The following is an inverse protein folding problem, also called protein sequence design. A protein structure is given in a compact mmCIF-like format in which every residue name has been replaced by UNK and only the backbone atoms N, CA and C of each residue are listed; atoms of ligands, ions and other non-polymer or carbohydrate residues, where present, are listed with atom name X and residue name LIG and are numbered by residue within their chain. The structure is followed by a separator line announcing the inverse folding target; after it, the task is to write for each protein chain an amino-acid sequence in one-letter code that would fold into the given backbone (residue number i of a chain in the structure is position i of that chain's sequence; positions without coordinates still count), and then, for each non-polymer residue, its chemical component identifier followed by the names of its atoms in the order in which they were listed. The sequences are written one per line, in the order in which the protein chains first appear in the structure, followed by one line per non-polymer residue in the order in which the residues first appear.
data_IF_908590128200
#
_entry.id   IF_908590128200
#
_cell.length_a   1.000
_cell.length_b   1.000
_cell.length_c   1.000
_cell.angle_alpha   90.00
_cell.angle_beta   90.00
_cell.angle_gamma   90.00
#
_symmetry.space_group_name_H-M   'P 1'
#
loop_
_entity.id
_entity.type
_entity.pdbx_description
1 polymer ?
#
# COMPACT_ATOMS: atom_id res chain seq x y z
N UNK A 1 8.40 -4.55 -5.92
CA UNK A 1 9.07 -3.09 -6.07
C UNK A 1 10.40 -2.86 -6.32
N UNK A 2 11.14 -2.69 -7.20
CA UNK A 2 12.35 -1.90 -7.52
C UNK A 2 12.35 -0.21 -6.95
N UNK A 3 13.97 -0.41 -7.53
CA UNK A 3 14.50 0.96 -7.32
C UNK A 3 13.77 1.83 -8.65
N UNK A 4 13.18 2.98 -8.62
CA UNK A 4 12.48 3.72 -9.68
C UNK A 4 10.43 3.51 -9.90
N UNK A 5 10.21 2.16 -9.04
CA UNK A 5 9.17 1.78 -9.06
C UNK A 5 8.11 2.22 -8.20
N UNK A 6 8.96 3.19 -6.96
CA UNK A 6 7.94 4.02 -6.27
C UNK A 6 6.80 5.19 -6.03
N UNK A 7 7.84 5.99 -7.39
CA UNK A 7 7.54 6.92 -7.93
C UNK A 7 6.10 6.77 -9.39
N UNK A 8 6.39 5.47 -9.82
CA UNK A 8 5.14 5.18 -10.75
C UNK A 8 3.97 4.38 -9.85
N UNK A 9 4.27 4.05 -8.61
CA UNK A 9 2.90 3.31 -7.97
C UNK A 9 2.20 5.06 -7.00
N UNK A 10 3.30 5.97 -7.25
CA UNK A 10 2.05 6.96 -6.22
C UNK A 10 1.42 7.97 -7.39
N UNK A 11 1.97 7.80 -8.70
CA UNK A 11 0.96 8.52 -9.67
C UNK A 11 0.11 7.31 -10.30
N UNK A 12 0.00 5.90 -10.28
CA UNK A 12 -1.23 5.00 -10.08
C UNK A 12 -1.98 5.39 -9.56
N UNK A 13 -1.53 5.64 -8.10
CA UNK A 13 -2.76 6.08 -7.05
C UNK A 13 -3.14 7.00 -7.05
N UNK A 14 -2.86 7.89 -7.39
CA UNK A 14 -3.40 9.29 -7.89
C UNK A 14 -4.03 9.49 -8.80
N UNK A 15 -3.73 8.44 -10.08
CA UNK A 15 -5.05 8.31 -11.02
C UNK A 15 -6.00 7.33 -10.97
N UNK A 16 -5.78 6.37 -10.11
CA UNK A 16 -6.49 5.23 -9.77
C UNK A 16 -7.75 5.65 -8.63
N UNK A 17 -7.35 6.30 -7.74
CA UNK A 17 -7.99 7.35 -6.49
C UNK A 17 -8.92 8.22 -7.40
N UNK A 18 -8.45 8.99 -8.37
CA UNK A 18 -9.60 9.72 -9.19
C UNK A 18 -10.30 8.95 -10.01
N UNK A 19 -10.45 8.20 -10.36
CA UNK A 19 -11.04 7.11 -11.22
C UNK A 19 -11.80 6.05 -10.84
N UNK A 20 -11.43 6.07 -9.53
CA UNK A 20 -12.41 5.05 -8.40
C UNK A 20 -11.85 3.74 -9.01
N UNK A 21 -10.46 3.44 -9.47
CA UNK A 21 -10.50 1.91 -10.07
C UNK A 21 -9.63 1.01 -8.84
N UNK A 22 -8.99 0.36 -8.84
CA UNK A 22 -9.16 -0.62 -7.65
C UNK A 22 -6.63 -1.21 -8.24
N UNK A 23 -6.51 -0.93 -7.03
CA UNK A 23 -5.12 -1.11 -7.07
C UNK A 23 -4.38 -1.71 -6.50
N UNK A 24 -3.34 -2.87 -6.61
CA UNK A 24 -2.93 -3.52 -5.62
C UNK A 24 -1.53 -3.44 -6.04
N UNK A 25 -0.88 -3.34 -4.70
CA UNK A 25 0.49 -2.92 -4.43
C UNK A 25 1.64 -4.12 -4.29
N UNK A 26 1.91 -5.08 -4.67
CA UNK A 26 2.69 -6.25 -3.86
C UNK A 26 3.72 -6.16 -3.38
N UNK A 27 4.79 -6.24 -2.73
CA UNK A 27 5.81 -6.86 -2.52
C UNK A 27 6.22 -5.32 -1.61
N UNK A 28 5.53 -4.92 -0.41
CA UNK A 28 6.06 -3.81 -0.16
C UNK A 28 6.92 -3.98 1.03
N UNK A 29 7.60 -4.89 1.40
CA UNK A 29 8.58 -5.47 2.33
C UNK A 29 9.78 -5.03 1.61
N UNK A 30 10.15 -5.26 0.13
CA UNK A 30 11.07 -4.93 -0.40
C UNK A 30 11.51 -2.99 -0.43
N UNK A 31 10.64 -2.08 0.57
CA UNK A 31 10.73 -1.08 -0.19
C UNK A 31 9.86 -0.40 1.37
N UNK A 32 10.65 -0.82 2.66
CA UNK A 32 10.08 -0.23 3.74
C UNK A 32 11.02 0.70 3.52
N UNK A 33 12.12 1.40 2.70
CA UNK A 33 12.16 2.79 3.23
C UNK A 33 11.43 3.85 2.66
N UNK A 34 10.10 3.12 1.46
CA UNK A 34 9.05 4.10 0.88
C UNK A 34 7.58 4.24 1.61
N UNK A 35 7.14 3.06 2.67
CA UNK A 35 6.46 3.67 3.35
C UNK A 35 5.88 4.49 3.89
N UNK A 36 6.72 5.47 4.55
CA UNK A 36 6.10 6.68 5.40
C UNK A 36 6.18 7.73 4.47
N UNK A 37 6.42 7.97 3.21
CA UNK A 37 6.53 8.35 2.02
C UNK A 37 4.85 8.04 1.60
N UNK A 38 4.69 6.59 1.12
CA UNK A 38 3.90 6.25 0.68
C UNK A 38 2.38 6.20 1.58
N UNK A 39 2.47 6.64 3.03
CA UNK A 39 1.74 6.88 3.71
C UNK A 39 0.93 8.19 3.69
N UNK A 40 2.16 8.95 4.08
CA UNK A 40 1.81 10.85 3.48
C UNK A 40 1.12 11.28 2.31
N UNK A 41 1.34 10.40 1.35
CA UNK A 41 0.56 10.51 -0.08
C UNK A 41 -0.79 10.14 0.16
N UNK A 42 -1.16 9.06 0.93
CA UNK A 42 -2.13 8.50 1.72
C UNK A 42 -2.76 9.40 2.05
N UNK A 43 -2.46 9.96 3.56
CA UNK A 43 -3.34 11.16 3.88
C UNK A 43 -3.57 12.20 3.37
N UNK A 44 -2.80 12.61 2.50
CA UNK A 44 -3.07 13.79 1.52
C UNK A 44 -4.17 13.85 0.55
N UNK A 45 -4.79 12.62 0.58
CA UNK A 45 -5.42 12.21 -1.26
C UNK A 45 -7.25 12.35 -0.45
N UNK A 46 -7.93 12.29 -1.76
CA UNK A 46 -8.73 12.30 -1.33
C UNK A 46 -9.73 11.11 -2.31
N UNK A 47 -9.84 9.86 -1.90
CA UNK A 47 -10.06 8.77 -2.83
C UNK A 47 -11.61 8.73 -3.50
N UNK A 48 -11.95 8.51 -4.60
CA UNK A 48 -13.31 8.45 -5.05
C UNK A 48 -13.85 7.43 -3.85
N UNK A 49 -15.47 7.29 -3.81
CA UNK A 49 -15.93 6.12 -3.13
C UNK A 49 -15.69 4.69 -3.78
N UNK A 50 -15.43 4.58 -4.66
CA UNK A 50 -14.96 3.14 -5.36
C UNK A 50 -12.97 2.88 -5.74
N UNK A 51 -12.90 3.65 -4.94
CA UNK A 51 -10.90 3.56 -4.90
C UNK A 51 -11.24 2.50 -4.20
N UNK A 52 -10.67 1.20 -4.48
CA UNK A 52 -10.13 0.28 -3.33
C UNK A 52 -8.27 0.10 -3.64
N UNK A 53 -7.66 0.08 -2.37
CA UNK A 53 -6.11 -0.03 -2.51
C UNK A 53 -5.66 -1.51 -1.79
N UNK A 54 -5.23 -2.23 -1.97
CA UNK A 54 -4.78 -3.14 -2.07
C UNK A 54 -3.34 -3.53 -1.76
N UNK A 55 -2.95 -4.21 -0.50
CA UNK A 55 -1.13 -4.31 -0.21
C UNK A 55 -0.95 -5.21 0.24
N UNK A 56 -0.11 -6.14 -0.14
CA UNK A 56 0.57 -6.96 -0.07
C UNK A 56 2.36 -7.46 0.61
N UNK A 57 2.74 -7.89 1.90
CA UNK A 57 3.85 -7.52 2.58
C UNK A 57 4.08 -8.77 3.11
N UNK A 58 5.37 -9.21 3.11
CA UNK A 58 5.66 -10.00 4.36
C UNK A 58 6.23 -9.52 5.62
N UNK A 59 5.82 -10.41 6.44
CA UNK A 59 6.32 -9.61 8.50
C UNK A 59 7.50 -9.32 8.26
N UNK A 60 7.93 -8.30 8.38
CA UNK A 60 9.30 -7.66 8.35
C UNK A 60 9.42 -7.00 9.52
N UNK A 61 10.79 -6.67 9.90
CA UNK A 61 10.43 -5.56 11.58
C UNK A 61 10.83 -4.51 11.19
N UNK A 62 11.18 -3.62 9.90
CA UNK A 62 11.49 -2.80 9.47
C UNK A 62 10.24 -2.01 9.19
N UNK A 63 8.92 -2.66 9.21
CA UNK A 63 7.60 -2.28 8.50
C UNK A 63 7.10 -1.00 9.56
N UNK A 64 7.04 -0.28 8.84
CA UNK A 64 6.22 1.39 10.07
C UNK A 64 4.72 0.87 10.58
N UNK A 65 4.83 0.97 12.13
CA UNK A 65 3.37 1.00 12.53
C UNK A 65 2.21 1.73 12.37
N UNK A 66 2.50 2.91 11.58
CA UNK A 66 1.49 3.89 11.39
C UNK A 66 0.71 3.47 10.12
N UNK A 67 1.44 2.98 9.19
CA UNK A 67 0.22 2.05 7.85
C UNK A 67 -0.52 0.83 8.43
N UNK A 68 -0.06 0.52 9.61
CA UNK A 68 -0.64 -0.61 10.35
C UNK A 68 -1.94 0.07 11.14
N UNK A 69 -2.02 1.37 11.43
CA UNK A 69 -3.09 2.10 12.43
C UNK A 69 -3.89 2.27 11.36
N UNK A 70 -3.74 2.81 10.64
CA UNK A 70 -4.87 3.41 9.10
C UNK A 70 -5.36 2.07 8.21
N UNK A 71 -4.50 1.09 7.97
CA UNK A 71 -4.97 -0.35 7.50
C UNK A 71 -6.00 -1.26 7.88
N UNK A 72 -6.64 -1.80 7.14
CA UNK A 72 -7.38 -3.06 7.75
C UNK A 72 -6.23 -4.37 7.33
N UNK A 73 -5.69 -4.86 8.20
CA UNK A 73 -4.96 -5.83 8.71
C UNK A 73 -5.69 -7.15 8.36
N UNK A 74 -5.40 -7.92 7.27
CA UNK A 74 -5.72 -9.10 6.88
C UNK A 74 -4.66 -10.16 7.00
N UNK A 75 -5.01 -11.02 7.70
CA UNK A 75 -3.23 -12.34 8.06
C UNK A 75 -3.81 -13.31 6.86
N UNK A 76 -3.25 -13.47 6.37
CA UNK A 76 -3.73 -14.79 5.09
C UNK A 76 -2.32 -16.08 5.54
N UNK A 77 -3.18 -16.81 6.46
CA UNK A 77 -2.62 -18.03 7.54
C UNK A 77 -2.93 -19.52 6.93
N UNK A 78 -2.52 -20.14 5.95
CA UNK A 78 -3.05 -21.54 5.38
C UNK A 78 -3.07 -22.31 6.89
N UNK A 79 -4.35 -22.58 6.93
CA UNK A 79 -4.80 -23.47 8.15
C UNK A 79 -4.40 -24.80 7.85
N UNK A 80 -3.39 -25.03 7.67
CA UNK A 80 -2.95 -26.92 7.80
C UNK A 80 -4.06 -27.87 8.51
N UNK A 81 -4.84 -28.47 8.14
CA UNK A 81 -5.33 -29.81 8.65
C UNK A 81 -4.80 -30.90 8.69
#
# INVERSE_FOLDING_TARGET
MGQGQSEKAVKLIKECASSGHWLCLKNLHLVTAWLPFLEKELNGLEPHKDFRLWLTAEPHIKFTPIILQTSLKVTYEVSCT
#
